data_IF_206822281884
#
_entry.id   IF_206822281884
#
_cell.length_a   1.000
_cell.length_b   1.000
_cell.length_c   1.000
_cell.angle_alpha   90.00
_cell.angle_beta   90.00
_cell.angle_gamma   90.00
#
_symmetry.space_group_name_H-M   'P 1'
#
loop_
_entity.id
_entity.type
_entity.pdbx_description
1 polymer ?
#
# COMPACT_ATOMS: atom_id res chain seq x y z
N UNK A 1 -25.62 12.68 -3.15
CA UNK A 1 -24.56 12.19 -2.64
C UNK A 1 -23.85 12.27 -3.71
N UNK A 2 -22.30 12.62 -2.63
CA UNK A 2 -21.24 12.96 -3.73
C UNK A 2 -20.66 11.51 -3.24
N UNK A 3 -20.18 11.27 -5.35
CA UNK A 3 -19.13 9.82 -6.01
C UNK A 3 -17.98 9.51 -5.45
N UNK A 4 -17.30 9.29 -4.05
CA UNK A 4 -16.10 9.15 -4.18
C UNK A 4 -14.93 8.77 -5.51
N UNK A 5 -16.01 8.01 -6.09
CA UNK A 5 -14.93 7.16 -7.44
C UNK A 5 -15.01 8.21 -8.71
N UNK A 6 -15.96 8.98 -8.52
CA UNK A 6 -15.65 9.99 -10.00
C UNK A 6 -15.12 10.86 -9.38
N UNK A 7 -14.59 11.82 -8.01
CA UNK A 7 -13.85 12.19 -7.19
C UNK A 7 -12.61 11.95 -7.75
N UNK A 8 -11.97 10.99 -7.16
CA UNK A 8 -10.93 10.52 -7.14
C UNK A 8 -10.25 9.92 -8.47
N UNK A 9 -11.08 9.80 -9.28
CA UNK A 9 -10.81 9.52 -11.14
C UNK A 9 -10.17 10.91 -11.21
N UNK A 10 -11.56 11.99 -11.15
CA UNK A 10 -11.07 13.44 -11.94
C UNK A 10 -9.52 13.95 -11.28
N UNK A 11 -9.29 13.53 -10.23
CA UNK A 11 -8.10 14.45 -9.60
C UNK A 11 -6.95 13.45 -9.47
N UNK A 12 -7.14 12.26 -10.24
CA UNK A 12 -6.35 11.18 -10.50
C UNK A 12 -6.10 11.31 -12.07
N UNK A 13 -6.54 11.63 -12.96
CA UNK A 13 -6.70 11.70 -14.17
C UNK A 13 -5.25 12.21 -14.81
N UNK A 14 -5.13 11.26 -15.75
CA UNK A 14 -3.81 11.94 -15.99
C UNK A 14 -2.28 11.80 -15.29
N UNK A 15 -2.34 11.34 -13.86
CA UNK A 15 -1.13 10.54 -13.28
C UNK A 15 -0.33 9.74 -13.67
N UNK A 16 0.95 9.94 -13.79
CA UNK A 16 2.08 8.83 -14.44
C UNK A 16 2.19 7.85 -13.13
N UNK A 17 2.68 6.56 -13.21
CA UNK A 17 3.02 5.45 -12.05
C UNK A 17 4.61 6.31 -11.66
N UNK A 18 3.91 6.35 -10.61
CA UNK A 18 5.72 7.15 -10.02
C UNK A 18 5.76 7.94 -9.25
N UNK A 19 4.45 9.18 -10.05
CA UNK A 19 4.41 10.34 -9.83
C UNK A 19 3.66 10.78 -8.49
N UNK A 20 4.41 11.74 -7.50
CA UNK A 20 3.28 12.06 -6.28
C UNK A 20 2.27 12.62 -6.92
N UNK A 21 1.74 12.36 -5.49
CA UNK A 21 -0.33 12.40 -5.44
C UNK A 21 -0.29 14.05 -5.43
N UNK A 22 -0.91 14.95 -6.09
CA UNK A 22 -1.09 16.65 -5.89
C UNK A 22 -1.74 16.45 -4.63
N UNK A 23 -1.66 17.47 -4.53
CA UNK A 23 -2.01 18.42 -3.19
C UNK A 23 -3.56 18.31 -2.73
N UNK A 24 -4.15 18.61 -3.36
CA UNK A 24 -5.63 18.63 -4.06
C UNK A 24 -5.96 17.12 -3.38
N UNK A 25 -5.65 16.04 -4.79
CA UNK A 25 -5.70 14.80 -4.62
C UNK A 25 -5.75 14.01 -3.14
N UNK A 26 -4.33 14.71 -2.26
CA UNK A 26 -4.04 14.12 -0.82
C UNK A 26 -5.13 14.64 0.20
N UNK A 27 -5.37 16.10 0.02
CA UNK A 27 -6.34 16.57 0.60
C UNK A 27 -7.73 15.80 0.56
N UNK A 28 -8.25 15.39 -0.61
CA UNK A 28 -9.45 14.80 -0.99
C UNK A 28 -9.52 13.52 -0.31
N UNK A 29 -7.94 12.61 -0.21
CA UNK A 29 -8.40 11.57 0.37
C UNK A 29 -8.56 11.62 2.14
N UNK A 30 -7.65 12.33 2.54
CA UNK A 30 -7.75 12.56 3.95
C UNK A 30 -9.57 13.25 4.21
N UNK A 31 -10.01 13.73 3.42
CA UNK A 31 -11.44 14.14 3.67
C UNK A 31 -12.32 12.77 3.64
N UNK A 32 -12.55 12.24 2.39
CA UNK A 32 -12.39 10.99 2.37
C UNK A 32 -12.81 9.59 3.70
N UNK A 33 -11.29 9.69 4.16
CA UNK A 33 -11.52 8.54 5.64
C UNK A 33 -11.92 9.46 6.70
N UNK A 34 -11.92 10.70 7.08
CA UNK A 34 -12.57 11.42 7.84
C UNK A 34 -13.97 11.44 7.89
N UNK A 35 -14.68 11.29 6.46
CA UNK A 35 -16.14 10.72 6.79
C UNK A 35 -16.39 9.07 6.11
N UNK A 36 -15.02 8.95 7.14
CA UNK A 36 -15.88 7.21 7.53
C UNK A 36 -15.28 6.42 6.36
N UNK A 37 -15.10 6.86 4.96
CA UNK A 37 -14.64 5.89 3.53
C UNK A 37 -13.47 4.55 4.01
N UNK A 38 -13.90 3.35 3.76
CA UNK A 38 -12.99 2.94 4.07
C UNK A 38 -11.80 2.68 3.32
N UNK A 39 -10.57 2.38 3.64
CA UNK A 39 -9.59 2.38 2.70
C UNK A 39 -8.99 1.51 1.37
N UNK A 40 -9.99 0.43 1.49
CA UNK A 40 -10.09 -0.21 0.38
C UNK A 40 -10.87 0.64 -0.78
N UNK A 41 -12.08 1.38 -0.29
CA UNK A 41 -12.80 2.03 -1.61
C UNK A 41 -12.02 3.23 -2.01
N UNK A 42 -11.18 4.28 -0.82
CA UNK A 42 -10.29 5.29 -1.25
C UNK A 42 -9.36 4.73 -1.82
N UNK A 43 -8.72 3.65 -1.87
CA UNK A 43 -7.30 3.29 -3.10
C UNK A 43 -7.94 3.06 -4.41
N UNK A 44 -9.21 2.27 -4.52
CA UNK A 44 -10.01 1.79 -5.54
C UNK A 44 -9.89 3.64 -6.38
N UNK A 45 -10.52 4.05 -5.34
CA UNK A 45 -10.90 5.55 -5.91
C UNK A 45 -10.08 6.25 -6.22
N UNK A 46 -8.90 6.61 -6.09
CA UNK A 46 -7.71 7.09 -6.59
C UNK A 46 -6.83 6.63 -7.32
N UNK A 47 -7.22 5.34 -7.20
CA UNK A 47 -6.01 4.36 -8.41
C UNK A 47 -4.71 4.49 -7.82
N UNK A 48 -4.92 4.22 -6.51
CA UNK A 48 -3.68 3.87 -5.91
C UNK A 48 -3.44 2.15 -5.64
N UNK A 49 -2.98 1.65 -6.09
CA UNK A 49 -2.95 0.23 -5.95
C UNK A 49 -1.63 -0.02 -4.83
N UNK A 50 -1.62 -0.70 -4.04
CA UNK A 50 -0.77 -1.36 -3.35
C UNK A 50 0.27 -1.96 -4.36
N UNK A 51 0.93 -1.71 -4.94
CA UNK A 51 2.28 -2.05 -5.60
C UNK A 51 3.09 -2.11 -4.15
N UNK A 52 3.23 -3.39 -4.01
CA UNK A 52 4.00 -4.11 -2.77
C UNK A 52 5.41 -3.24 -2.93
N UNK A 53 5.54 -2.27 -2.44
CA UNK A 53 6.51 -1.59 -2.70
C UNK A 53 8.25 -2.20 -2.81
N UNK A 54 8.97 -2.57 -4.21
CA UNK A 54 9.52 -3.27 -3.95
C UNK A 54 11.03 -2.96 -2.78
N UNK A 55 11.47 -3.68 -1.71
CA UNK A 55 12.07 -3.04 -0.82
C UNK A 55 13.64 -2.03 -1.54
N UNK A 56 13.60 -0.90 -1.23
CA UNK A 56 14.62 0.02 -1.78
C UNK A 56 15.97 -0.82 -1.86
N UNK A 57 16.44 -0.95 -3.08
CA UNK A 57 18.11 -1.36 -3.18
C UNK A 57 18.56 -0.43 -2.26
N UNK A 58 19.36 -1.31 -1.08
CA UNK A 58 20.34 -0.76 0.00
C UNK A 58 19.89 -0.93 1.23
N UNK A 59 18.78 -1.01 1.47
CA UNK A 59 18.33 -1.26 2.59
C UNK A 59 18.67 -2.10 3.88
N UNK A 60 19.64 -2.20 4.72
CA UNK A 60 20.28 -3.35 5.31
C UNK A 60 19.06 -4.39 5.90
N UNK A 61 18.97 -5.03 5.26
CA UNK A 61 18.53 -6.62 5.37
C UNK A 61 18.68 -6.83 7.07
N UNK A 62 17.40 -6.89 7.55
CA UNK A 62 17.01 -7.34 8.68
C UNK A 62 17.12 -7.91 9.73
N UNK A 63 17.68 -9.17 8.28
CA UNK A 63 18.21 -10.64 9.20
C UNK A 63 19.12 -10.85 7.92
N UNK A 64 19.93 -11.32 8.33
CA UNK A 64 20.87 -12.16 7.21
C UNK A 64 20.39 -13.45 6.86
N UNK A 65 20.97 -13.90 5.84
CA UNK A 65 20.52 -14.59 4.86
C UNK A 65 20.45 -15.97 5.60
N UNK A 66 21.53 -16.18 6.41
CA UNK A 66 21.75 -17.55 7.94
C UNK A 66 20.16 -17.56 8.83
N UNK A 67 19.82 -16.55 9.27
CA UNK A 67 18.84 -16.35 9.72
C UNK A 67 17.47 -16.61 9.40
N UNK A 68 17.16 -16.15 8.13
CA UNK A 68 16.04 -16.02 7.28
C UNK A 68 16.45 -17.88 6.62
N UNK A 69 17.39 -18.60 6.51
CA UNK A 69 17.59 -19.70 6.12
C UNK A 69 17.12 -20.68 7.55
N UNK A 70 17.23 -20.29 8.72
CA UNK A 70 17.03 -21.01 9.84
C UNK A 70 15.80 -20.86 9.95
N UNK A 71 15.15 -19.58 10.07
CA UNK A 71 13.60 -19.69 10.18
C UNK A 71 12.98 -20.93 9.61
N UNK A 72 13.23 -20.58 8.18
CA UNK A 72 12.36 -21.20 6.90
C UNK A 72 12.49 -22.95 7.34
N UNK A 73 14.06 -23.10 7.75
CA UNK A 73 13.80 -24.38 8.37
C UNK A 73 13.05 -24.54 9.47
N UNK A 74 12.47 -23.79 10.35
CA UNK A 74 12.22 -23.90 11.48
C UNK A 74 10.62 -24.02 11.55
N UNK A 75 10.57 -23.12 10.70
CA UNK A 75 9.37 -23.21 10.05
C UNK A 75 8.49 -24.79 9.43
N UNK A 76 9.59 -25.04 8.48
CA UNK A 76 8.94 -26.59 7.73
C UNK A 76 9.15 -27.74 9.27
N UNK A 77 9.76 -27.50 10.19
CA UNK A 77 9.97 -28.43 11.41
C UNK A 77 8.52 -28.15 11.94
N UNK A 78 8.70 -26.78 12.35
CA UNK A 78 7.19 -26.63 13.42
C UNK A 78 6.30 -25.60 12.85
N UNK A 79 5.28 -26.23 12.38
CA UNK A 79 4.12 -25.66 11.16
C UNK A 79 3.61 -24.59 12.09
N UNK A 80 3.36 -25.00 13.69
CA UNK A 80 2.44 -24.40 14.47
C UNK A 80 3.57 -22.92 15.11
N UNK A 81 4.53 -22.75 14.50
CA UNK A 81 5.14 -21.34 15.00
C UNK A 81 4.48 -20.15 14.42
N UNK A 82 3.68 -20.72 13.09
CA UNK A 82 3.79 -19.39 12.29
C UNK A 82 2.21 -19.56 11.50
N UNK A 83 1.37 -19.68 12.42
CA UNK A 83 0.12 -19.36 12.32
C UNK A 83 -0.47 -18.52 13.51
#
# INVERSE_FOLDING_TARGET
MVNLAEIGAKLTAGRQLGQELSPTARAAIIGAVAAGASQLAVARAFRIERTASKPQTGQPEILTCREKRYILQLAKRRPQLIT
#
